data_IF_888277528748
#
_entry.id   IF_888277528748
#
_cell.length_a   1.000
_cell.length_b   1.000
_cell.length_c   1.000
_cell.angle_alpha   90.00
_cell.angle_beta   90.00
_cell.angle_gamma   90.00
#
_symmetry.space_group_name_H-M   'P 1'
#
loop_
_entity.id
_entity.type
_entity.pdbx_description
1 polymer ?
#
# COMPACT_ATOMS: atom_id res chain seq x y z
N UNK A 1 0.59 -12.85 -9.83
CA UNK A 1 2.66 -12.69 -10.20
C UNK A 1 2.96 -11.32 -10.05
N UNK A 2 2.25 -9.97 -9.84
CA UNK A 2 3.24 -8.90 -9.76
C UNK A 2 3.51 -8.91 -8.30
N UNK A 3 2.99 -9.25 -7.17
CA UNK A 3 3.45 -8.72 -5.85
C UNK A 3 4.47 -9.45 -5.57
N UNK A 4 4.86 -10.26 -5.81
CA UNK A 4 7.14 -10.65 -5.42
C UNK A 4 7.75 -9.74 -6.25
N UNK A 5 7.50 -9.45 -7.52
CA UNK A 5 8.50 -8.50 -8.41
C UNK A 5 8.15 -7.01 -7.01
N UNK A 6 7.27 -6.28 -7.11
CA UNK A 6 7.06 -4.97 -6.04
C UNK A 6 7.92 -5.34 -4.51
N UNK A 7 7.35 -6.25 -3.89
CA UNK A 7 8.87 -6.54 -2.52
C UNK A 7 9.85 -6.61 -3.21
N UNK A 8 10.60 -7.09 -4.37
CA UNK A 8 11.78 -7.11 -5.07
C UNK A 8 12.54 -5.98 -5.18
N UNK A 9 11.68 -5.02 -5.84
CA UNK A 9 11.85 -3.53 -6.78
C UNK A 9 12.32 -2.74 -4.99
N UNK A 10 11.30 -3.03 -4.30
CA UNK A 10 11.35 -2.46 -3.07
C UNK A 10 12.39 -2.73 -1.83
N UNK A 11 12.76 -3.86 -1.62
CA UNK A 11 13.93 -4.25 -1.53
C UNK A 11 15.26 -3.58 -1.64
N UNK A 12 15.15 -3.86 -3.48
CA UNK A 12 16.14 -3.54 -3.97
C UNK A 12 16.64 -1.46 -3.64
N UNK A 13 15.65 -0.93 -4.00
CA UNK A 13 15.48 0.29 -3.38
C UNK A 13 16.01 0.50 -2.05
N UNK A 14 15.40 -0.35 -1.17
CA UNK A 14 15.69 -0.03 0.09
C UNK A 14 17.87 -0.85 0.41
N UNK A 15 17.76 -1.27 -0.27
CA UNK A 15 19.19 -1.59 -0.35
C UNK A 15 20.15 -0.78 -0.89
N UNK A 16 19.70 0.29 -2.04
CA UNK A 16 20.58 1.13 -2.05
C UNK A 16 20.73 2.95 -1.37
N UNK A 17 19.55 2.29 -0.23
CA UNK A 17 19.47 3.31 0.48
C UNK A 17 20.55 3.03 1.88
N UNK A 18 20.97 1.97 2.05
CA UNK A 18 21.24 1.35 3.20
C UNK A 18 20.61 1.35 4.32
N UNK A 19 19.15 1.07 3.94
CA UNK A 19 18.07 0.85 4.73
C UNK A 19 17.63 -0.02 4.95
N UNK A 20 17.09 -0.60 6.11
CA UNK A 20 16.04 -2.18 6.67
C UNK A 20 14.94 -1.84 6.27
N UNK A 21 14.11 -2.64 5.56
CA UNK A 21 12.62 -2.49 5.60
C UNK A 21 11.76 -3.74 5.80
N UNK A 22 10.44 -3.61 6.27
CA UNK A 22 9.52 -4.33 6.01
C UNK A 22 8.25 -4.11 5.50
N UNK A 23 7.79 -4.74 4.26
CA UNK A 23 7.38 -4.55 3.11
C UNK A 23 6.20 -5.13 3.19
N UNK A 24 4.97 -4.52 3.35
CA UNK A 24 3.64 -5.28 3.39
C UNK A 24 2.59 -5.10 2.20
N UNK A 25 1.96 -5.73 1.38
CA UNK A 25 1.22 -5.96 0.49
C UNK A 25 -0.25 -6.20 1.22
N UNK A 26 -1.21 -5.67 0.92
CA UNK A 26 -2.42 -5.59 1.06
C UNK A 26 -3.27 -5.78 -0.30
N UNK A 27 -4.60 -6.46 -0.35
CA UNK A 27 -5.37 -6.51 -1.27
C UNK A 27 -6.27 -5.02 -0.93
N UNK A 28 -7.19 -5.10 -1.93
CA UNK A 28 -8.42 -3.99 -2.20
C UNK A 28 -9.55 -4.56 -0.66
N UNK A 29 -9.97 -5.50 -0.47
CA UNK A 29 -10.58 -5.70 0.76
C UNK A 29 -10.00 -6.14 2.05
N UNK A 30 -8.67 -5.63 1.98
CA UNK A 30 -8.05 -4.79 3.19
C UNK A 30 -7.58 -6.64 3.57
N UNK A 31 -6.97 -7.63 2.99
CA UNK A 31 -6.67 -8.98 3.29
C UNK A 31 -4.89 -8.45 3.19
N UNK A 32 -4.29 -9.21 4.09
CA UNK A 32 -2.90 -9.44 4.05
C UNK A 32 -2.60 -10.61 2.67
N UNK A 33 -1.53 -9.83 1.62
CA UNK A 33 -1.11 -10.75 0.62
C UNK A 33 -0.29 -11.52 1.12
N UNK A 34 0.86 -10.56 1.12
CA UNK A 34 2.34 -10.55 1.52
C UNK A 34 2.86 -9.82 2.33
N UNK A 35 3.87 -10.45 3.38
CA UNK A 35 4.78 -9.68 4.34
C UNK A 35 5.95 -10.10 3.95
N UNK A 36 7.27 -9.47 3.70
CA UNK A 36 8.58 -9.05 3.75
C UNK A 36 9.09 -8.56 4.93
N UNK A 37 10.31 -8.92 5.51
CA UNK A 37 10.96 -8.29 6.12
C UNK A 37 12.48 -8.72 6.16
N UNK A 38 13.14 -7.40 6.19
CA UNK A 38 14.67 -7.54 5.79
C UNK A 38 15.24 -8.34 7.27
N UNK A 39 16.63 -8.98 6.81
CA UNK A 39 17.42 -9.35 8.06
C UNK A 39 17.31 -8.21 9.24
N UNK A 40 17.60 -7.94 10.40
CA UNK A 40 18.18 -7.22 11.14
C UNK A 40 17.28 -5.81 10.78
N UNK A 41 16.15 -6.15 10.71
CA UNK A 41 14.85 -4.74 10.91
C UNK A 41 14.31 -4.91 12.01
N UNK A 42 13.59 -3.82 12.91
CA UNK A 42 13.41 -3.92 14.41
C UNK A 42 12.45 -5.25 14.55
N UNK A 43 11.96 -5.39 15.72
CA UNK A 43 10.88 -6.66 15.35
C UNK A 43 9.49 -5.87 15.46
N UNK A 44 8.71 -4.73 15.38
CA UNK A 44 7.92 -4.20 15.62
C UNK A 44 7.52 -3.68 13.92
N UNK A 45 8.82 -3.78 13.32
CA UNK A 45 8.15 -3.06 12.05
C UNK A 45 7.81 -3.83 10.72
N UNK A 46 7.59 -5.00 10.77
CA UNK A 46 6.18 -5.85 10.43
C UNK A 46 4.79 -5.49 10.13
N UNK A 47 5.06 -5.45 11.26
CA UNK A 47 2.94 -4.64 12.00
C UNK A 47 3.04 -3.20 12.30
N UNK A 48 4.06 -2.51 11.28
CA UNK A 48 3.78 -1.21 11.57
C UNK A 48 3.65 -1.15 9.72
N UNK A 49 4.16 -1.82 9.25
CA UNK A 49 4.20 -1.83 7.77
C UNK A 49 2.68 -2.17 7.23
N UNK A 50 2.21 -3.59 8.20
CA UNK A 50 0.57 -4.00 7.87
C UNK A 50 -0.21 -2.83 8.22
N UNK A 51 -0.12 -2.22 9.38
CA UNK A 51 -1.00 -1.43 9.52
C UNK A 51 -1.02 -0.23 8.66
N UNK A 52 -0.12 0.36 8.27
CA UNK A 52 0.51 1.49 7.05
C UNK A 52 -0.45 0.97 5.98
N UNK A 53 -0.08 -0.04 5.24
CA UNK A 53 -0.55 -0.64 4.21
C UNK A 53 -2.15 -1.09 3.95
N UNK A 54 -3.14 -1.21 5.48
CA UNK A 54 -3.68 -1.92 5.53
C UNK A 54 -4.72 -0.81 5.36
N UNK A 55 -4.20 0.60 6.60
CA UNK A 55 -5.05 1.98 6.21
C UNK A 55 -5.34 2.22 4.86
N UNK A 56 -4.41 2.14 4.40
CA UNK A 56 -4.01 3.10 3.00
C UNK A 56 -5.05 1.92 1.61
N UNK A 57 -5.26 0.60 1.65
CA UNK A 57 -5.90 0.10 1.22
C UNK A 57 -7.43 0.06 1.46
N UNK A 58 -7.68 0.39 3.11
CA UNK A 58 -9.49 0.76 3.40
C UNK A 58 -9.60 1.56 2.86
N UNK A 59 -8.55 3.28 2.99
CA UNK A 59 -9.21 4.53 3.21
C UNK A 59 -8.92 4.50 1.49
N UNK A 60 -8.19 4.03 0.56
CA UNK A 60 -8.38 4.46 -0.97
C UNK A 60 -9.87 3.98 -1.07
N UNK A 61 -10.46 3.78 -0.33
CA UNK A 61 -11.71 3.46 -0.87
C UNK A 61 -13.16 4.75 -0.51
N UNK A 62 -12.57 5.83 -0.44
CA UNK A 62 -13.45 7.16 -0.49
C UNK A 62 -12.90 8.50 -1.20
N UNK A 63 -13.25 9.33 -2.31
CA UNK A 63 -14.33 9.18 -2.85
C UNK A 63 -14.42 10.11 -4.03
N UNK A 64 -14.70 9.14 -5.26
CA UNK A 64 -14.99 10.30 -6.64
C UNK A 64 -15.79 11.41 -6.22
N UNK A 65 -15.43 12.76 -6.15
CA UNK A 65 -16.47 13.42 -6.24
C UNK A 65 -17.61 13.52 -7.66
N UNK A 66 -18.82 13.16 -7.19
CA UNK A 66 -19.91 13.01 -8.06
C UNK A 66 -19.33 14.35 -8.87
N UNK A 67 -19.15 14.58 -9.74
CA UNK A 67 -18.99 15.43 -10.82
C UNK A 67 -20.42 16.43 -10.96
N UNK A 68 -20.54 17.94 -10.48
CA UNK A 68 -21.48 18.96 -10.97
C UNK A 68 -22.44 18.24 -11.80
N UNK A 69 -23.75 18.11 -10.95
CA UNK A 69 -24.83 17.28 -12.15
C UNK A 69 -25.32 18.80 -13.20
N UNK A 70 -25.16 18.47 -14.50
CA UNK A 70 -24.92 19.65 -15.62
C UNK A 70 -26.92 19.76 -15.31
N UNK A 71 -27.24 20.28 -14.69
CA UNK A 71 -28.52 21.00 -14.87
C UNK A 71 -28.89 21.85 -16.47
N UNK A 72 -29.14 21.43 -17.37
CA UNK A 72 -29.14 22.19 -18.47
C UNK A 72 -30.32 23.13 -18.49
N UNK A 73 -30.35 24.61 -18.54
CA UNK A 73 -31.27 25.41 -18.54
C UNK A 73 -32.58 25.21 -20.10
N UNK A 74 -34.03 24.79 -18.77
CA UNK A 74 -34.77 24.81 -19.61
C UNK A 74 -35.67 25.99 -20.22
N UNK A 75 -35.70 25.74 -21.52
CA UNK A 75 -36.20 27.00 -22.50
C UNK A 75 -36.90 27.85 -21.76
#
# INVERSE_FOLDING_TARGET
MKVFEAIGEGVAKAERLGIRVSIAVIGEDGELIALYKTPGTYVFSPLIAYLKARTAAIFKRRSSPRGPRRTSPST
#
